data_IF_951883704997
#
_entry.id   IF_951883704997
#
_cell.length_a   1.000
_cell.length_b   1.000
_cell.length_c   1.000
_cell.angle_alpha   90.00
_cell.angle_beta   90.00
_cell.angle_gamma   90.00
#
_symmetry.space_group_name_H-M   'P 1'
#
loop_
_entity.id
_entity.type
_entity.pdbx_description
1 polymer ?
#
# COMPACT_ATOMS: atom_id res chain seq x y z
N UNK A 1 1.94 15.28 0.19
CA UNK A 1 1.75 14.95 1.87
C UNK A 1 2.71 15.44 2.84
N UNK A 2 2.55 15.82 4.08
CA UNK A 2 3.70 15.93 4.35
C UNK A 2 3.87 14.62 5.55
N UNK A 3 5.17 14.69 5.88
CA UNK A 3 5.41 13.00 6.74
C UNK A 3 4.99 12.87 8.28
N UNK A 4 4.18 11.76 8.82
CA UNK A 4 3.41 11.98 9.78
C UNK A 4 3.00 10.35 9.94
N UNK A 5 3.11 9.69 10.98
CA UNK A 5 3.08 8.28 11.84
C UNK A 5 1.74 7.88 11.23
N UNK A 6 0.52 8.49 10.79
CA UNK A 6 -0.89 7.88 10.41
C UNK A 6 -0.49 7.85 9.02
N UNK A 7 0.51 8.12 8.21
CA UNK A 7 0.33 7.09 7.03
C UNK A 7 0.79 5.62 7.12
N UNK A 8 0.30 5.47 5.72
CA UNK A 8 1.04 4.20 5.26
C UNK A 8 2.11 3.76 5.39
N UNK A 9 3.21 4.37 5.23
CA UNK A 9 4.42 4.02 4.71
C UNK A 9 5.41 3.98 6.14
N UNK A 10 5.00 4.91 6.82
CA UNK A 10 5.65 4.95 8.07
C UNK A 10 5.58 3.40 9.35
N UNK A 11 4.01 3.47 9.03
CA UNK A 11 3.60 2.10 9.98
C UNK A 11 4.25 0.96 9.23
N UNK A 12 4.07 1.20 7.81
CA UNK A 12 4.96 -0.28 7.08
C UNK A 12 6.51 -0.17 7.75
N UNK A 13 7.10 0.43 7.62
CA UNK A 13 8.68 0.54 7.92
C UNK A 13 8.83 0.23 9.37
N UNK A 14 7.36 0.95 10.02
CA UNK A 14 8.14 -0.38 11.54
C UNK A 14 7.38 -1.26 11.53
N UNK A 15 6.31 -1.91 11.09
CA UNK A 15 6.38 -3.19 10.87
C UNK A 15 7.80 -4.14 10.10
N UNK A 16 8.43 -3.86 9.35
CA UNK A 16 9.57 -4.27 8.70
C UNK A 16 11.06 -4.32 9.52
N UNK A 17 10.95 -2.99 11.00
CA UNK A 17 12.08 -3.45 11.93
C UNK A 17 11.44 -4.20 12.73
N UNK A 18 10.29 -4.42 13.50
CA UNK A 18 10.04 -5.13 14.86
C UNK A 18 9.25 -6.08 14.42
N UNK A 19 8.36 -6.29 13.37
CA UNK A 19 7.91 -7.15 13.04
C UNK A 19 8.72 -7.90 12.04
N UNK A 20 9.67 -8.52 11.49
CA UNK A 20 10.15 -9.17 10.32
C UNK A 20 9.83 -10.45 10.10
N UNK A 21 9.09 -11.32 11.01
CA UNK A 21 8.72 -12.45 10.72
C UNK A 21 7.55 -12.56 10.27
N UNK A 22 6.83 -11.63 10.50
CA UNK A 22 5.58 -10.87 9.83
C UNK A 22 5.70 -10.24 8.26
N UNK A 23 6.43 -9.17 8.32
CA UNK A 23 6.89 -8.49 7.45
C UNK A 23 7.29 -9.36 6.10
N UNK A 24 8.04 -10.77 6.44
CA UNK A 24 8.93 -11.55 5.36
C UNK A 24 7.85 -12.60 4.82
N UNK A 25 6.57 -12.86 5.50
CA UNK A 25 5.49 -13.64 5.38
C UNK A 25 4.50 -12.72 4.46
N UNK A 26 4.56 -11.64 4.35
CA UNK A 26 3.59 -10.53 3.75
C UNK A 26 3.51 -11.00 1.78
N UNK A 27 2.56 -10.84 1.43
CA UNK A 27 2.66 -11.23 0.03
C UNK A 27 1.63 -10.41 -0.55
N UNK A 28 0.79 -9.65 -0.39
CA UNK A 28 -0.34 -8.38 -0.27
C UNK A 28 -0.31 -7.76 0.68
N UNK A 29 -0.25 -6.04 0.04
CA UNK A 29 -0.73 -4.77 0.94
C UNK A 29 -2.49 -4.74 0.72
N UNK A 30 -3.10 -4.36 1.24
CA UNK A 30 -3.90 -3.79 1.61
C UNK A 30 -4.43 -3.00 2.49
N UNK A 31 -5.15 -1.85 1.99
CA UNK A 31 -6.06 -0.90 2.74
C UNK A 31 -7.28 -1.34 3.75
N UNK A 32 -7.78 -1.11 4.70
CA UNK A 32 -8.86 -1.71 5.24
C UNK A 32 -10.20 -2.17 4.43
N UNK A 33 -10.48 -1.07 3.69
CA UNK A 33 -11.97 -1.04 2.91
C UNK A 33 -11.65 -2.46 2.00
N UNK A 34 -10.33 -2.26 1.14
CA UNK A 34 -9.80 -3.39 0.04
C UNK A 34 -9.97 -4.45 0.71
N UNK A 35 -9.18 -5.10 1.80
CA UNK A 35 -9.15 -6.12 2.63
C UNK A 35 -10.95 -6.78 2.38
N UNK A 36 -11.64 -5.94 3.28
CA UNK A 36 -13.28 -6.15 3.17
C UNK A 36 -13.66 -6.51 1.69
N UNK A 37 -13.48 -5.71 0.85
CA UNK A 37 -13.90 -5.90 -0.32
C UNK A 37 -12.99 -7.50 -0.99
N UNK A 38 -11.90 -7.78 -0.80
CA UNK A 38 -11.62 -8.95 -1.09
C UNK A 38 -12.06 -10.42 -0.25
N UNK A 39 -11.94 -9.81 0.75
CA UNK A 39 -12.78 -11.48 1.68
C UNK A 39 -14.48 -11.79 1.17
N UNK A 40 -14.89 -10.36 0.25
CA UNK A 40 -15.94 -10.73 -0.32
C UNK A 40 -15.90 -11.48 -1.62
N UNK A 41 -14.98 -11.07 -2.66
CA UNK A 41 -14.86 -10.76 -3.95
C UNK A 41 -13.39 -10.37 -4.12
N UNK A 42 -12.93 -11.90 -4.11
CA UNK A 42 -11.08 -11.64 -4.29
C UNK A 42 -10.68 -10.55 -5.65
N UNK A 43 -10.16 -9.84 -5.45
CA UNK A 43 -9.33 -8.92 -6.18
C UNK A 43 -8.49 -7.93 -5.44
N UNK A 44 -7.07 -7.69 -5.60
CA UNK A 44 -5.93 -6.32 -5.32
C UNK A 44 -6.35 -5.21 -5.87
N UNK A 45 -7.21 -4.48 -5.62
CA UNK A 45 -7.57 -3.12 -6.23
C UNK A 45 -7.60 -2.90 -4.85
N UNK A 46 -7.16 -1.09 -5.32
CA UNK A 46 -7.37 0.19 -4.35
C UNK A 46 -7.90 1.25 -5.11
N UNK A 47 -8.66 2.54 -4.72
CA UNK A 47 -8.61 3.50 -5.95
C UNK A 47 -7.88 4.66 -5.34
N UNK A 48 -8.12 5.43 -6.32
CA UNK A 48 -7.17 7.01 -6.19
C UNK A 48 -7.09 7.17 -4.77
N UNK A 49 -7.98 7.67 -4.05
CA UNK A 49 -9.04 8.02 -2.80
C UNK A 49 -7.59 7.47 -1.76
N UNK A 50 -7.57 6.46 -1.60
CA UNK A 50 -6.78 5.54 -0.91
C UNK A 50 -5.23 5.52 -1.06
N UNK A 51 -5.32 5.12 -1.64
CA UNK A 51 -3.71 5.24 -1.74
C UNK A 51 -3.12 6.45 -1.92
N UNK A 52 -3.29 7.84 -2.31
CA UNK A 52 -3.29 8.90 -2.31
C UNK A 52 -2.66 9.20 -0.62
N UNK A 53 -3.44 8.92 0.12
CA UNK A 53 -2.88 8.77 1.50
C UNK A 53 -1.47 8.03 2.23
N UNK A 54 -1.30 7.18 1.27
CA UNK A 54 -0.18 5.51 1.69
C UNK A 54 1.14 6.49 2.02
N UNK A 55 1.64 7.50 1.57
CA UNK A 55 3.23 8.21 0.81
C UNK A 55 3.56 7.12 -0.26
N UNK A 56 2.91 6.19 -0.84
CA UNK A 56 3.86 5.50 -1.31
C UNK A 56 3.20 5.31 -3.19
N UNK A 57 2.43 6.66 -3.36
CA UNK A 57 2.09 6.86 -4.82
C UNK A 57 2.11 8.14 -5.31
N UNK A 58 2.75 8.01 -6.46
CA UNK A 58 2.34 9.64 -7.09
C UNK A 58 1.30 9.63 -7.62
N UNK A 59 0.30 11.01 -7.08
CA UNK A 59 -0.53 11.18 -7.61
C UNK A 59 -1.23 12.32 -9.02
N UNK A 60 0.36 12.58 -9.69
CA UNK A 60 0.60 13.52 -10.72
C UNK A 60 0.59 12.28 -12.06
N UNK A 61 1.54 11.07 -11.82
CA UNK A 61 2.34 10.12 -12.68
C UNK A 61 0.85 9.10 -12.73
N UNK A 62 -0.22 9.18 -11.59
CA UNK A 62 -0.80 7.60 -11.20
C UNK A 62 -0.53 6.59 -11.25
N UNK A 63 0.75 6.49 -10.66
CA UNK A 63 2.00 5.52 -10.46
C UNK A 63 2.26 5.27 -8.96
N UNK A 64 2.89 4.17 -8.14
CA UNK A 64 3.19 3.56 -7.29
C UNK A 64 5.23 4.48 -7.72
N UNK A 65 5.13 4.66 -6.47
CA UNK A 65 6.81 5.37 -6.22
C UNK A 65 7.81 4.13 -5.93
N UNK A 66 8.13 3.50 -6.87
CA UNK A 66 9.06 2.21 -6.87
C UNK A 66 10.04 2.75 -5.82
N UNK A 67 11.10 3.22 -5.69
CA UNK A 67 11.67 3.58 -4.80
C UNK A 67 10.73 3.50 -3.27
N UNK A 68 9.92 4.47 -3.26
CA UNK A 68 9.24 3.93 -1.33
C UNK A 68 8.87 2.98 -0.84
N UNK A 69 8.50 2.06 -2.30
CA UNK A 69 8.07 0.59 -2.08
C UNK A 69 9.71 -0.38 -1.67
N UNK A 70 10.61 0.05 -2.48
CA UNK A 70 12.17 -0.52 -2.43
C UNK A 70 12.67 -0.01 -1.28
N UNK A 71 12.81 1.11 -0.28
CA UNK A 71 12.65 1.32 0.69
C UNK A 71 12.39 0.30 2.07
N UNK A 72 11.16 0.04 1.59
CA UNK A 72 11.06 -1.04 2.44
C UNK A 72 10.84 -2.62 2.32
N UNK A 73 11.76 -2.65 0.94
CA UNK A 73 12.11 -4.36 0.41
C UNK A 73 11.41 -4.63 0.12
N UNK A 74 9.88 -4.47 -0.51
CA UNK A 74 9.01 -4.84 -1.41
C UNK A 74 9.74 -4.40 -2.87
N UNK A 75 8.89 -5.10 -3.69
CA UNK A 75 8.12 -4.99 -5.39
C UNK A 75 6.80 -4.09 -4.90
N UNK A 76 6.63 -2.98 -5.99
CA UNK A 76 5.41 -2.96 -6.36
C UNK A 76 4.44 -3.67 -6.55
N UNK A 77 4.86 -4.89 -6.90
CA UNK A 77 3.66 -6.09 -6.80
C UNK A 77 3.44 -6.44 -5.85
N UNK A 78 3.00 -6.60 -4.76
CA UNK A 78 2.24 -6.67 -3.51
C UNK A 78 1.46 -5.37 -3.43
N UNK A 79 1.67 -4.12 -3.95
CA UNK A 79 0.95 -3.51 -3.73
C UNK A 79 -0.63 -3.61 -4.81
N UNK A 80 -1.86 -3.06 -4.50
CA UNK A 80 -2.93 -3.46 -5.16
C UNK A 80 -2.99 -2.93 -6.27
N UNK A 81 -3.46 -3.24 -7.65
CA UNK A 81 -3.69 -2.36 -8.67
C UNK A 81 -4.54 -0.74 -8.45
N UNK A 82 -4.03 -0.08 -8.90
CA UNK A 82 -4.87 1.00 -8.87
C UNK A 82 -5.54 1.21 -9.66
N UNK A 83 -6.89 1.53 -9.34
CA UNK A 83 -8.14 2.27 -10.25
C UNK A 83 -9.12 3.17 -9.98
N UNK A 84 -9.94 4.01 -10.69
CA UNK A 84 -10.42 5.31 -10.22
C UNK A 84 -11.59 4.29 -9.52
N UNK A 85 -12.58 5.72 -8.51
CA UNK A 85 -13.33 5.13 -7.55
C UNK A 85 -14.72 4.33 -8.08
N UNK A 86 -14.93 4.99 -9.33
CA UNK A 86 -15.90 4.70 -10.06
C UNK A 86 -15.80 3.49 -11.15
N UNK A 87 -14.98 2.79 -11.33
CA UNK A 87 -14.09 1.58 -12.22
C UNK A 87 -14.62 0.50 -11.13
#
# INVERSE_FOLDING_TARGET
>A
NSISPLWTWPQLLWLKRHEPQVWTATRAILFQKDYVRHCLAPSLVSDLIDVEGSLLFDPIANEWIDDFVADLGLSVSVLPKVVKPID
#
